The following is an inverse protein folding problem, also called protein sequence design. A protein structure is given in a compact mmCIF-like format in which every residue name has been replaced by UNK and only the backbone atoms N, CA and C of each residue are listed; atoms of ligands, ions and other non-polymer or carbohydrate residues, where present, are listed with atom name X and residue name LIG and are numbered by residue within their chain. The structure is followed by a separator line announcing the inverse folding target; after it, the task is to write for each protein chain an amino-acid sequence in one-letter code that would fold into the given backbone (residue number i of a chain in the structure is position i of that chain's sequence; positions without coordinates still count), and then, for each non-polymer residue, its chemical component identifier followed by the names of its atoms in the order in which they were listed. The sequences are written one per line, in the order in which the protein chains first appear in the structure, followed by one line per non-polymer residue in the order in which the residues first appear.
data_IF_628567585968
#
_entry.id   IF_628567585968
#
_cell.length_a   1.000
_cell.length_b   1.000
_cell.length_c   1.000
_cell.angle_alpha   90.00
_cell.angle_beta   90.00
_cell.angle_gamma   90.00
#
_symmetry.space_group_name_H-M   'P 1'
#
loop_
_entity.id
_entity.type
_entity.pdbx_description
1 polymer ?
#
# COMPACT_ATOMS: atom_id res chain seq x y z
N UNK A 1 -7.43 25.70 1.52
CA UNK A 1 -6.48 25.16 2.01
C UNK A 1 -5.22 24.93 1.01
N UNK A 2 -4.50 24.84 0.99
CA UNK A 2 -3.48 24.79 -0.38
C UNK A 2 -3.21 23.07 -0.20
N UNK A 3 -3.46 22.60 -1.20
CA UNK A 3 -3.26 21.20 -1.52
C UNK A 3 -4.44 20.48 -1.01
N UNK A 4 -5.09 20.95 -1.00
CA UNK A 4 -6.62 20.06 -0.77
C UNK A 4 -7.15 19.56 -2.16
N UNK A 5 -7.63 18.60 -2.13
CA UNK A 5 -8.13 17.50 -3.31
C UNK A 5 -9.76 18.97 -3.71
N UNK A 6 -10.28 18.95 -5.21
CA UNK A 6 -10.76 19.46 -5.71
C UNK A 6 -11.82 18.60 -6.62
N UNK A 7 -12.93 18.48 -5.84
CA UNK A 7 -14.22 17.37 -6.01
C UNK A 7 -15.26 18.13 -7.35
N UNK A 8 -15.15 17.37 -8.31
CA UNK A 8 -16.30 17.76 -9.20
C UNK A 8 -17.97 16.86 -9.31
N UNK A 9 -18.77 17.72 -8.69
CA UNK A 9 -20.30 17.00 -8.60
C UNK A 9 -20.95 16.84 -10.14
N UNK A 10 -21.82 15.81 -9.92
CA UNK A 10 -22.70 15.81 -11.58
C UNK A 10 -24.37 15.65 -10.55
N UNK A 11 -25.40 16.48 -10.52
CA UNK A 11 -26.65 16.62 -9.76
C UNK A 11 -25.92 16.31 -8.11
N UNK A 12 -25.84 16.72 -7.30
CA UNK A 12 -24.89 16.94 -5.60
C UNK A 12 -24.15 15.50 -5.52
N UNK A 13 -23.87 14.53 -6.80
CA UNK A 13 -23.10 13.57 -6.05
C UNK A 13 -21.44 13.77 -6.53
N UNK A 14 -20.38 13.62 -5.71
CA UNK A 14 -19.42 14.14 -6.59
C UNK A 14 -19.04 12.58 -7.35
N UNK A 15 -18.29 12.90 -8.42
CA UNK A 15 -17.98 12.10 -9.61
C UNK A 15 -16.76 12.31 -9.82
N UNK A 16 -15.77 13.35 -10.08
CA UNK A 16 -14.39 13.05 -10.14
C UNK A 16 -13.54 13.73 -8.86
N UNK A 17 -12.33 13.89 -9.07
CA UNK A 17 -11.53 14.24 -8.10
C UNK A 17 -10.33 14.83 -8.83
N UNK A 18 -9.76 15.59 -8.62
CA UNK A 18 -8.40 16.56 -8.80
C UNK A 18 -7.29 17.05 -7.64
N UNK A 19 -6.60 15.59 -7.75
CA UNK A 19 -5.32 15.72 -7.05
C UNK A 19 -4.14 16.62 -7.40
N UNK A 20 -3.26 16.59 -6.40
CA UNK A 20 -2.05 17.14 -7.04
C UNK A 20 -1.62 15.89 -6.94
N UNK A 21 -0.30 16.17 -8.47
CA UNK A 21 0.01 14.33 -8.65
C UNK A 21 0.96 13.18 -7.83
N UNK A 22 1.29 14.01 -6.74
CA UNK A 22 2.25 13.51 -5.45
C UNK A 22 0.88 12.97 -4.48
N UNK A 23 0.20 13.56 -4.68
CA UNK A 23 -1.16 12.39 -3.29
C UNK A 23 -1.41 11.43 -4.04
N UNK A 24 -2.03 11.76 -6.11
CA UNK A 24 -2.22 10.51 -6.43
C UNK A 24 -1.37 9.44 -6.39
N UNK A 25 0.09 9.79 -6.98
CA UNK A 25 0.86 8.75 -6.73
C UNK A 25 1.21 7.93 -5.34
N UNK A 26 0.74 8.50 -3.88
CA UNK A 26 1.38 8.25 -2.86
C UNK A 26 -0.39 7.30 -3.21
N UNK A 27 -1.56 7.73 -3.32
CA UNK A 27 -2.60 6.99 -3.51
C UNK A 27 -2.32 5.40 -3.66
N UNK A 28 -1.92 5.35 -5.16
CA UNK A 28 -1.46 4.45 -5.55
C UNK A 28 -0.73 3.20 -5.23
N UNK A 29 0.56 3.95 -4.55
CA UNK A 29 1.89 3.26 -4.08
C UNK A 29 1.10 2.46 -2.77
N UNK A 30 0.12 3.53 -1.72
CA UNK A 30 -0.38 2.59 -1.07
C UNK A 30 -1.41 1.99 -1.21
N UNK A 31 -2.10 1.52 -2.22
CA UNK A 31 -3.15 0.19 -2.66
C UNK A 31 -2.44 -0.85 -3.21
N UNK A 32 -1.07 -0.22 -3.68
CA UNK A 32 -0.09 -1.56 -4.32
C UNK A 32 0.49 -2.41 -2.65
N UNK A 33 1.02 -1.44 -2.00
CA UNK A 33 1.52 -1.97 -0.43
C UNK A 33 0.37 -2.95 0.03
N UNK A 34 -0.63 -2.27 -0.11
CA UNK A 34 -1.85 -3.19 0.80
C UNK A 34 -2.32 -4.68 -0.15
N UNK A 35 -2.31 -4.34 -0.95
CA UNK A 35 -2.17 -5.50 -1.78
C UNK A 35 -1.58 -6.87 -1.81
N UNK A 36 0.20 -6.18 -1.52
CA UNK A 36 1.00 -7.20 -1.48
C UNK A 36 0.99 -7.72 -0.12
N UNK A 37 0.80 -6.96 0.70
CA UNK A 37 0.55 -7.69 2.18
C UNK A 37 -0.05 -7.87 2.78
N UNK A 38 -1.23 -8.28 1.23
CA UNK A 38 -2.35 -9.09 1.70
C UNK A 38 -2.20 -10.63 1.38
N UNK A 39 -1.15 -10.49 0.35
CA UNK A 39 -0.79 -11.55 -0.33
C UNK A 39 -0.17 -12.38 0.58
N UNK A 40 1.22 -11.20 0.90
CA UNK A 40 1.93 -12.08 2.36
C UNK A 40 1.38 -12.99 3.43
N UNK A 41 0.27 -12.05 3.80
CA UNK A 41 -0.95 -12.84 4.90
C UNK A 41 -1.20 -13.59 4.48
N UNK A 42 -1.83 -14.00 3.82
CA UNK A 42 -2.68 -15.42 2.88
C UNK A 42 -1.63 -16.42 2.78
N UNK A 43 -0.18 -16.14 2.22
CA UNK A 43 0.67 -16.79 2.23
C UNK A 43 1.23 -17.27 3.19
N UNK A 44 1.18 -16.44 4.28
CA UNK A 44 1.73 -16.92 6.04
C UNK A 44 0.77 -18.00 6.62
N UNK A 45 -0.50 -17.42 6.61
CA UNK A 45 -1.76 -17.95 7.21
C UNK A 45 -1.65 -19.84 6.34
N UNK A 46 -1.36 -19.97 5.08
CA UNK A 46 -1.32 -21.45 4.31
C UNK A 46 -0.04 -21.79 4.44
N UNK A 47 0.77 -21.56 4.19
CA UNK A 47 2.18 -22.37 4.13
C UNK A 47 2.89 -21.79 5.04
N UNK A 48 2.48 -21.54 6.54
CA UNK A 48 3.53 -21.19 7.73
C UNK A 48 3.96 -19.85 7.88
N UNK A 49 4.58 -19.10 8.63
CA UNK A 49 5.06 -17.95 8.85
C UNK A 49 6.52 -18.11 8.95
N UNK A 50 7.78 -17.06 8.49
CA UNK A 50 9.23 -17.40 8.48
C UNK A 50 9.58 -16.88 9.94
N UNK A 51 10.46 -17.15 10.83
CA UNK A 51 10.93 -17.10 11.97
C UNK A 51 11.82 -15.80 11.26
N UNK A 52 13.01 -14.88 12.33
CA UNK A 52 13.31 -13.80 11.80
C UNK A 52 14.56 -14.61 11.37
N UNK A 53 14.90 -15.69 12.28
CA UNK A 53 16.03 -16.85 11.91
C UNK A 53 16.09 -16.71 10.26
N UNK A 54 14.94 -17.36 9.84
CA UNK A 54 14.90 -18.26 8.64
C UNK A 54 14.85 -16.72 7.48
N UNK A 55 14.00 -16.10 7.69
CA UNK A 55 14.56 -14.61 7.07
C UNK A 55 15.75 -14.17 6.82
N UNK A 56 16.56 -14.08 7.93
CA UNK A 56 17.92 -13.50 7.69
C UNK A 56 18.64 -14.37 7.26
N UNK A 57 18.60 -15.73 7.34
CA UNK A 57 18.97 -16.66 5.95
C UNK A 57 18.85 -17.06 4.98
N UNK A 58 17.72 -16.69 4.94
CA UNK A 58 17.00 -16.50 3.35
C UNK A 58 17.42 -15.53 2.77
N UNK A 59 17.34 -14.26 3.31
CA UNK A 59 18.26 -12.76 2.47
C UNK A 59 19.76 -12.91 2.92
N UNK A 60 20.25 -13.74 3.48
CA UNK A 60 22.11 -13.45 3.69
C UNK A 60 22.38 -12.41 4.39
N UNK A 61 21.31 -11.77 5.32
CA UNK A 61 21.60 -10.29 6.43
C UNK A 61 22.14 -11.31 7.41
N UNK A 62 23.15 -11.38 8.15
CA UNK A 62 23.58 -11.21 9.69
C UNK A 62 23.25 -9.94 10.35
N UNK A 63 22.59 -9.97 11.25
CA UNK A 63 22.44 -9.31 12.07
C UNK A 63 23.64 -9.36 13.30
N UNK A 64 24.59 -8.59 13.22
CA UNK A 64 26.07 -8.49 14.10
C UNK A 64 25.28 -8.18 15.41
#
# INVERSE_FOLDING_TARGET
SIGAPVFLTKNGRGRYAILDIQDYEKTEATLHLMNELEKGRKSGEVNGWLSLEDVEKKLGVNNE
#
